data_IF_604453491289
#
_entry.id   IF_604453491289
#
_cell.length_a   1.000
_cell.length_b   1.000
_cell.length_c   1.000
_cell.angle_alpha   90.00
_cell.angle_beta   90.00
_cell.angle_gamma   90.00
#
_symmetry.space_group_name_H-M   'P 1'
#
loop_
_entity.id
_entity.type
_entity.pdbx_description
1 polymer ?
#
# COMPACT_ATOMS: atom_id res chain seq x y z
N UNK A 1 -35.90 49.49 33.81
CA UNK A 1 -35.63 50.50 32.87
C UNK A 1 -34.10 50.79 32.47
N UNK A 2 -33.84 50.15 31.11
CA UNK A 2 -34.22 49.73 30.36
C UNK A 2 -33.00 48.51 29.46
N UNK A 3 -33.01 47.61 29.32
CA UNK A 3 -33.21 47.10 28.25
C UNK A 3 -32.46 47.60 26.47
N UNK A 4 -31.32 47.00 26.35
CA UNK A 4 -31.50 46.57 24.93
C UNK A 4 -29.69 45.88 25.12
N UNK A 5 -28.93 44.98 24.23
CA UNK A 5 -29.43 44.25 23.42
C UNK A 5 -28.46 42.73 23.14
N UNK A 6 -29.00 41.16 23.58
CA UNK A 6 -29.40 40.59 22.91
C UNK A 6 -28.63 40.09 21.62
N UNK A 7 -27.64 39.50 21.28
CA UNK A 7 -27.98 38.49 19.94
C UNK A 7 -26.14 38.02 20.20
N UNK A 8 -25.99 36.47 20.29
CA UNK A 8 -24.75 35.64 19.69
C UNK A 8 -25.02 35.70 18.62
N UNK A 9 -23.56 35.90 17.91
CA UNK A 9 -23.25 34.89 16.76
C UNK A 9 -22.17 33.94 16.62
N UNK A 10 -23.22 32.60 16.50
CA UNK A 10 -22.77 31.37 16.18
C UNK A 10 -22.05 31.18 15.06
N UNK A 11 -20.70 30.81 14.69
CA UNK A 11 -20.08 30.63 13.97
C UNK A 11 -19.80 29.36 14.24
N UNK A 12 -20.57 28.33 13.61
CA UNK A 12 -20.33 27.15 13.07
C UNK A 12 -19.50 27.05 12.22
N UNK A 13 -18.47 26.72 12.52
CA UNK A 13 -17.10 26.27 10.85
C UNK A 13 -16.86 24.74 11.24
N UNK A 14 -17.44 23.85 10.66
CA UNK A 14 -17.20 23.17 10.02
C UNK A 14 -15.41 23.26 9.44
N UNK A 15 -14.71 22.71 9.96
CA UNK A 15 -13.06 22.35 9.36
C UNK A 15 -13.32 20.88 8.70
N UNK A 16 -14.02 21.14 7.40
CA UNK A 16 -13.28 20.62 5.89
C UNK A 16 -12.64 19.11 6.59
N UNK A 17 -13.60 17.45 5.92
CA UNK A 17 -12.69 16.96 5.37
C UNK A 17 -12.17 16.89 4.47
N UNK A 18 -10.55 16.51 4.81
CA UNK A 18 -9.84 16.86 3.54
C UNK A 18 -9.67 15.44 2.78
N UNK A 19 -10.80 15.38 2.63
CA UNK A 19 -10.35 14.12 1.35
C UNK A 19 -9.73 15.16 -0.14
N UNK A 20 -8.10 14.97 0.26
CA UNK A 20 -7.35 14.93 -1.04
C UNK A 20 -7.52 14.23 -1.82
N UNK A 21 -8.79 14.26 -2.36
CA UNK A 21 -8.86 13.69 -4.00
C UNK A 21 -8.21 14.29 -4.98
N UNK A 22 -6.67 14.04 -4.93
CA UNK A 22 -6.21 14.60 -6.08
C UNK A 22 -5.64 13.43 -7.04
N UNK A 23 -6.99 13.69 -7.99
CA UNK A 23 -7.10 13.39 -9.25
C UNK A 23 -5.87 14.33 -10.20
N UNK A 24 -4.56 14.04 -9.74
CA UNK A 24 -4.01 14.55 -11.54
C UNK A 24 -3.30 12.65 -12.20
N UNK A 25 -4.04 13.01 -13.19
CA UNK A 25 -3.64 12.33 -14.59
C UNK A 25 -2.38 12.71 -14.58
N UNK A 26 -1.33 12.35 -13.61
CA UNK A 26 0.17 12.19 -13.71
C UNK A 26 0.64 10.76 -14.38
N UNK A 27 1.09 10.64 -15.86
CA UNK A 27 1.56 9.17 -16.01
C UNK A 27 1.87 9.08 -14.76
N UNK A 28 1.24 7.39 -14.85
CA UNK A 28 1.55 7.03 -12.92
C UNK A 28 2.75 5.94 -13.35
N UNK A 29 3.28 6.45 -12.35
CA UNK A 29 4.92 6.32 -12.21
C UNK A 29 4.46 4.45 -11.34
N UNK A 30 5.70 3.52 -11.85
CA UNK A 30 5.18 1.82 -11.93
C UNK A 30 5.49 1.96 -10.45
N UNK A 31 5.85 2.89 -9.70
CA UNK A 31 6.15 2.96 -7.73
C UNK A 31 5.04 3.56 -7.53
N UNK A 32 4.63 4.70 -8.02
CA UNK A 32 3.11 5.70 -7.24
C UNK A 32 1.79 4.35 -7.55
N UNK A 33 2.21 3.90 -8.72
CA UNK A 33 1.02 2.62 -9.42
C UNK A 33 1.22 1.85 -7.84
N UNK A 34 2.35 0.68 -7.76
CA UNK A 34 2.26 0.32 -6.30
C UNK A 34 1.83 0.78 -5.19
N UNK A 35 2.19 2.23 -4.82
CA UNK A 35 1.83 2.63 -3.54
C UNK A 35 -0.04 2.67 -3.26
N UNK A 36 -0.28 3.34 -4.60
CA UNK A 36 -2.09 2.97 -4.99
C UNK A 36 -2.98 1.90 -4.82
N UNK A 37 -2.16 0.28 -5.67
CA UNK A 37 -2.70 -0.67 -5.21
C UNK A 37 -1.99 -1.29 -3.65
N UNK A 38 -1.46 -1.11 -3.15
CA UNK A 38 -0.87 -1.88 -1.14
C UNK A 38 -2.09 -0.63 -0.99
N UNK A 39 -2.16 0.64 -1.04
CA UNK A 39 -2.75 0.84 -0.60
C UNK A 39 -4.71 0.81 -0.30
N UNK A 40 -5.10 0.46 -1.35
CA UNK A 40 -6.38 -0.57 -1.78
C UNK A 40 -6.26 -1.44 -1.15
N UNK A 41 -5.49 -2.65 -1.39
CA UNK A 41 -5.47 -3.81 -0.92
C UNK A 41 -5.03 -3.82 0.71
N UNK A 42 -4.63 -2.82 1.53
CA UNK A 42 -5.08 -2.51 3.18
C UNK A 42 -6.76 -2.58 3.50
N UNK A 43 -7.09 -1.76 2.66
CA UNK A 43 -8.08 -1.42 2.82
C UNK A 43 -9.18 -2.64 2.86
N UNK A 44 -8.80 -3.92 2.00
CA UNK A 44 -9.33 -4.91 1.57
C UNK A 44 -9.41 -6.26 2.43
N UNK A 45 -8.47 -5.94 3.63
CA UNK A 45 -7.49 -7.30 4.26
C UNK A 45 -6.76 -7.76 3.21
N UNK A 46 -6.55 -7.59 1.76
CA UNK A 46 -5.74 -8.56 1.04
C UNK A 46 -4.33 -8.53 0.75
N UNK A 47 -3.75 -8.07 1.84
CA UNK A 47 -2.08 -8.22 1.73
C UNK A 47 -1.96 -9.08 2.97
N UNK A 48 -0.63 -10.03 2.13
CA UNK A 48 0.02 -11.37 3.02
C UNK A 48 1.49 -10.48 3.29
N UNK A 49 1.92 -10.40 4.31
CA UNK A 49 2.72 -9.37 4.97
C UNK A 49 3.75 -10.28 5.95
N UNK A 50 5.14 -10.55 5.23
CA UNK A 50 6.15 -11.16 5.76
C UNK A 50 6.41 -12.67 4.55
N UNK A 51 7.49 -13.02 4.71
CA UNK A 51 7.79 -14.50 4.24
C UNK A 51 6.97 -15.58 4.19
N UNK A 52 6.36 -15.88 5.12
CA UNK A 52 5.84 -17.20 5.58
C UNK A 52 4.57 -16.70 5.07
N UNK A 53 3.49 -16.09 5.22
CA UNK A 53 2.14 -15.50 4.77
C UNK A 53 2.53 -15.44 2.87
N UNK A 54 3.48 -14.85 2.61
CA UNK A 54 3.80 -14.50 0.97
C UNK A 54 3.66 -15.99 0.68
N UNK A 55 4.52 -16.51 1.25
CA UNK A 55 4.82 -18.01 0.24
C UNK A 55 3.78 -18.73 0.67
N UNK A 56 2.75 -18.92 1.37
CA UNK A 56 1.78 -19.98 1.40
C UNK A 56 0.43 -19.42 0.80
N UNK A 57 0.44 -17.76 0.46
CA UNK A 57 -0.03 -17.29 -0.44
C UNK A 57 0.05 -17.63 -2.27
N UNK A 58 1.13 -17.67 -2.24
CA UNK A 58 1.62 -18.07 -3.66
C UNK A 58 1.66 -19.72 -3.97
N UNK A 59 2.28 -20.40 -2.61
CA UNK A 59 1.66 -22.15 -2.89
C UNK A 59 0.36 -22.24 -3.13
N UNK A 60 -0.85 -21.49 -2.44
CA UNK A 60 -2.03 -21.39 -2.85
C UNK A 60 -2.64 -21.24 -4.08
N UNK A 61 -1.71 -20.49 -4.50
CA UNK A 61 -2.40 -19.47 -6.39
C UNK A 61 -3.25 -18.87 -5.85
N UNK A 62 -2.99 -18.01 -4.39
CA UNK A 62 -4.27 -16.67 -3.77
C UNK A 62 -3.73 -15.48 -4.47
N UNK A 63 -2.12 -15.35 -4.86
CA UNK A 63 -1.44 -14.49 -4.73
C UNK A 63 -1.70 -13.30 -6.19
N UNK A 64 -2.12 -12.35 -6.53
CA UNK A 64 -2.01 -12.18 -7.61
C UNK A 64 -0.25 -11.55 -8.10
N UNK A 65 -0.08 -10.84 -6.90
CA UNK A 65 1.63 -10.00 -7.36
C UNK A 65 2.32 -10.20 -5.83
N UNK A 66 3.24 -10.33 -6.16
CA UNK A 66 4.63 -9.65 -5.29
C UNK A 66 5.56 -9.40 -5.37
N UNK A 67 5.63 -8.52 -4.06
CA UNK A 67 6.87 -7.42 -4.09
C UNK A 67 7.76 -7.86 -2.99
N UNK A 68 9.25 -7.96 -3.67
CA UNK A 68 9.63 -7.80 -3.03
C UNK A 68 11.33 -7.39 -2.70
N UNK A 69 12.02 -6.95 -0.99
CA UNK A 69 12.55 -5.90 -1.35
C UNK A 69 14.17 -6.36 -1.73
N UNK A 70 14.94 -5.83 -2.35
CA UNK A 70 16.32 -6.63 -2.88
C UNK A 70 17.01 -6.68 -1.82
N UNK A 71 17.03 -5.53 -0.53
CA UNK A 71 17.98 -5.66 0.84
C UNK A 71 17.46 -7.11 1.50
N UNK A 72 17.29 -8.10 1.31
CA UNK A 72 16.99 -9.31 2.06
C UNK A 72 18.09 -9.42 2.87
N UNK A 73 18.30 -9.76 4.54
CA UNK A 73 19.71 -10.45 5.01
C UNK A 73 20.65 -11.76 4.49
N UNK A 74 19.32 -12.39 4.04
CA UNK A 74 19.81 -13.81 3.52
C UNK A 74 18.95 -13.95 1.63
N UNK A 75 20.32 -14.22 1.48
CA UNK A 75 20.13 -14.42 -0.23
C UNK A 75 18.64 -15.47 -0.63
N UNK A 76 18.89 -16.67 0.53
CA UNK A 76 17.98 -17.79 0.53
C UNK A 76 16.73 -17.25 0.55
N UNK A 77 16.27 -16.31 0.86
CA UNK A 77 14.89 -15.82 0.78
C UNK A 77 14.59 -15.41 -0.58
N UNK A 78 15.38 -14.47 -1.11
CA UNK A 78 15.44 -14.23 -2.44
C UNK A 78 15.22 -14.87 -3.59
N UNK A 79 15.45 -16.55 -3.36
CA UNK A 79 16.02 -17.59 -4.36
C UNK A 79 14.25 -18.00 -4.30
N UNK A 80 14.08 -18.99 -2.81
CA UNK A 80 12.96 -18.67 -2.62
C UNK A 80 11.76 -18.48 -3.09
N UNK A 81 11.46 -16.80 -2.88
CA UNK A 81 10.54 -15.92 -3.54
C UNK A 81 10.33 -15.89 -5.17
N UNK A 82 11.50 -15.76 -5.75
CA UNK A 82 11.93 -15.95 -7.37
C UNK A 82 11.60 -17.48 -7.56
N UNK A 83 12.11 -18.29 -7.12
CA UNK A 83 11.25 -19.38 -7.29
C UNK A 83 9.84 -19.96 -7.52
N UNK A 84 9.22 -19.55 -6.25
CA UNK A 84 7.72 -19.91 -6.11
C UNK A 84 6.88 -18.92 -7.42
N UNK A 85 7.75 -17.75 -7.17
CA UNK A 85 7.21 -16.37 -8.40
C UNK A 85 7.04 -16.96 -9.66
N UNK A 86 8.14 -17.92 -10.11
CA UNK A 86 8.21 -18.92 -11.13
C UNK A 86 7.26 -20.11 -11.59
N UNK A 87 7.13 -20.47 -10.64
CA UNK A 87 5.97 -21.55 -10.70
C UNK A 87 4.50 -21.43 -10.47
N UNK A 88 4.30 -20.42 -9.92
CA UNK A 88 3.03 -19.53 -9.56
C UNK A 88 2.36 -18.52 -10.83
N UNK A 89 3.28 -18.23 -11.65
CA UNK A 89 2.87 -17.26 -12.74
C UNK A 89 2.63 -16.27 -12.28
N UNK A 90 3.09 -15.53 -10.78
CA UNK A 90 2.70 -14.43 -10.58
C UNK A 90 3.94 -13.02 -10.61
N UNK A 91 3.54 -11.64 -11.09
CA UNK A 91 4.66 -10.77 -11.20
C UNK A 91 5.08 -10.53 -9.91
N UNK A 92 6.52 -10.54 -10.17
CA UNK A 92 7.71 -10.32 -9.32
C UNK A 92 8.10 -8.65 -9.12
N UNK A 93 7.96 -7.87 -8.54
CA UNK A 93 8.53 -6.32 -8.14
C UNK A 93 9.56 -6.65 -7.10
N UNK A 94 11.11 -6.05 -7.93
CA UNK A 94 12.27 -5.76 -6.65
C UNK A 94 11.93 -4.33 -6.23
N UNK A 95 11.93 -4.02 -4.73
CA UNK A 95 12.18 -2.75 -4.31
C UNK A 95 13.52 -2.58 -3.39
N UNK A 96 14.02 -1.15 -3.71
CA UNK A 96 15.77 -1.57 -2.78
C UNK A 96 15.02 -0.85 -1.02
N UNK A 97 14.55 -0.44 -0.51
CA UNK A 97 14.62 -0.52 0.62
C UNK A 97 13.37 -0.81 1.56
N UNK A 98 13.34 -1.71 2.62
CA UNK A 98 12.45 -2.56 3.54
C UNK A 98 11.56 -1.80 4.10
N UNK A 99 11.97 -0.71 4.47
CA UNK A 99 11.21 0.08 5.29
C UNK A 99 10.14 1.36 4.27
N UNK A 100 10.36 1.77 3.30
CA UNK A 100 9.52 2.03 2.27
C UNK A 100 8.63 1.11 2.60
N UNK A 101 8.37 0.10 1.73
CA UNK A 101 7.51 -0.69 1.79
C UNK A 101 7.16 -1.52 2.97
N UNK A 102 7.83 -1.05 4.15
CA UNK A 102 7.10 -1.31 5.19
C UNK A 102 5.80 -0.12 5.38
N UNK A 103 6.04 1.57 5.08
CA UNK A 103 5.16 2.02 5.32
C UNK A 103 4.03 2.13 4.22
N UNK A 104 4.05 1.51 2.93
CA UNK A 104 3.24 1.10 2.05
C UNK A 104 2.37 0.04 2.51
N UNK A 105 2.56 -0.56 3.78
CA UNK A 105 2.33 -2.00 3.51
C UNK A 105 1.77 -1.69 5.11
N UNK A 106 1.40 -0.71 5.36
CA UNK A 106 1.20 0.02 6.82
C UNK A 106 1.55 -0.35 8.41
N UNK A 107 2.41 -0.96 8.40
CA UNK A 107 3.60 -1.06 9.35
C UNK A 107 4.41 0.18 10.14
N UNK A 108 3.49 1.45 9.89
CA UNK A 108 4.32 2.39 10.51
C UNK A 108 3.21 2.86 11.29
N UNK A 109 3.76 2.73 13.09
CA UNK A 109 2.92 3.78 13.55
C UNK A 109 2.85 5.33 13.09
N UNK A 110 1.57 6.18 13.13
CA UNK A 110 1.56 7.26 12.98
C UNK A 110 1.62 7.90 14.20
N UNK A 111 1.99 9.19 14.10
CA UNK A 111 2.16 10.16 15.21
C UNK A 111 0.85 11.15 15.38
N UNK A 112 0.30 12.41 15.77
CA UNK A 112 -0.93 13.41 16.05
C UNK A 112 -0.88 14.07 14.82
N UNK A 113 0.16 14.44 14.11
CA UNK A 113 0.32 15.23 12.76
C UNK A 113 0.55 14.37 11.44
N UNK A 114 0.02 12.46 11.73
CA UNK A 114 0.23 12.17 10.14
C UNK A 114 1.30 11.66 10.01
N UNK A 115 3.00 12.07 10.32
CA UNK A 115 4.15 11.55 10.08
C UNK A 115 4.04 10.28 10.45
N UNK A 116 4.91 9.61 9.89
CA UNK A 116 5.76 7.88 10.16
C UNK A 116 6.90 7.99 11.36
N UNK A 117 6.37 7.53 12.72
CA UNK A 117 7.54 7.73 13.30
C UNK A 117 8.35 6.47 13.37
N UNK A 118 7.53 5.17 13.69
CA UNK A 118 8.14 4.08 14.06
C UNK A 118 7.59 3.25 12.98
N UNK A 119 8.51 3.04 11.52
CA UNK A 119 8.65 1.85 10.70
C UNK A 119 9.21 0.45 11.03
N UNK A 120 7.91 -0.53 11.15
CA UNK A 120 8.59 -1.61 10.64
C UNK A 120 8.96 -2.27 9.37
N UNK A 121 10.20 -2.81 9.06
CA UNK A 121 10.76 -3.15 7.92
C UNK A 121 9.81 -4.36 6.84
N UNK A 122 9.46 -3.97 5.95
CA UNK A 122 9.06 -5.47 5.30
C UNK A 122 10.22 -6.14 4.37
N UNK A 123 10.32 -7.16 4.22
CA UNK A 123 11.25 -7.80 3.30
C UNK A 123 10.33 -8.13 1.83
N UNK A 124 8.73 -8.69 2.18
CA UNK A 124 8.30 -9.54 1.01
C UNK A 124 6.93 -9.28 1.62
N UNK A 125 5.65 -8.52 0.75
CA UNK A 125 4.47 -8.20 0.71
C UNK A 125 3.52 -8.94 -0.86
N UNK A 126 2.75 -10.11 -0.94
CA UNK A 126 2.11 -10.88 -1.25
C UNK A 126 0.47 -10.44 -1.47
N UNK A 127 -0.37 -9.88 -2.49
CA UNK A 127 -1.58 -9.06 -2.18
C UNK A 127 -2.08 -10.40 -3.07
N UNK A 128 -3.18 -10.61 -2.41
CA UNK A 128 -4.08 -11.82 -2.33
C UNK A 128 -5.04 -10.97 -2.92
N UNK A 129 -5.79 -9.79 -2.37
CA UNK A 129 -7.25 -9.22 -3.46
C UNK A 129 -6.75 -7.59 -3.16
N UNK A 130 -7.04 -7.44 -4.70
CA UNK A 130 -6.86 -5.72 -4.60
C UNK A 130 -8.26 -5.05 -4.20
N UNK A 131 -9.15 -5.91 -4.32
CA UNK A 131 -10.99 -4.89 -4.08
C UNK A 131 -11.39 -4.57 -4.88
N UNK A 132 -10.78 -3.40 -5.60
CA UNK A 132 -11.25 -2.66 -6.51
C UNK A 132 -10.43 -2.34 -8.16
N UNK A 133 -11.00 -2.63 -9.01
CA UNK A 133 -10.26 -2.56 -10.41
C UNK A 133 -9.34 -1.54 -10.69
N UNK A 134 -8.71 -0.65 -10.34
CA UNK A 134 -7.87 0.83 -10.88
C UNK A 134 -7.24 0.90 -11.58
N UNK A 135 -6.67 2.16 -12.38
CA UNK A 135 -6.14 2.14 -13.80
C UNK A 135 -4.64 1.98 -13.54
N UNK A 136 -4.38 2.43 -11.85
CA UNK A 136 -3.24 1.69 -11.52
C UNK A 136 -2.82 -0.15 -11.57
N UNK A 137 -3.78 -0.91 -11.10
CA UNK A 137 -3.62 -2.17 -11.35
C UNK A 137 -3.60 -2.40 -12.72
N UNK A 138 -4.45 -1.95 -13.77
CA UNK A 138 -4.08 -2.48 -14.85
C UNK A 138 -2.82 -1.81 -15.81
N UNK A 139 -2.62 -1.03 -15.22
CA UNK A 139 -1.19 -0.44 -15.55
C UNK A 139 -0.08 -1.16 -15.18
N UNK A 140 -0.06 -1.39 -13.96
CA UNK A 140 0.55 -2.56 -13.74
C UNK A 140 0.84 -3.81 -13.98
N UNK A 141 -0.12 -4.46 -14.15
CA UNK A 141 -0.57 -5.87 -14.99
C UNK A 141 -0.12 -5.37 -16.64
N UNK A 142 -0.74 -4.48 -17.02
CA UNK A 142 -0.02 -4.42 -18.77
C UNK A 142 1.36 -4.68 -18.63
N UNK A 143 2.27 -3.78 -17.77
CA UNK A 143 3.98 -3.41 -18.06
C UNK A 143 4.14 -4.87 -17.70
N UNK A 144 3.77 -6.15 -16.92
CA UNK A 144 3.88 -7.53 -16.38
C UNK A 144 3.68 -8.69 -17.75
N UNK A 145 2.52 -8.08 -18.70
CA UNK A 145 2.12 -9.19 -19.58
C UNK A 145 2.99 -9.28 -21.31
N UNK A 146 4.00 -7.65 -20.71
CA UNK A 146 4.50 -8.25 -22.80
C UNK A 146 5.54 -9.76 -22.81
#
# INVERSE_FOLDING_TARGET
MSTEGDNVPQVDEVVAVEEETVATTNEISVEDALKEVLKRALVHDGLARGIREASKALDRRQAHLCVLCESCDQEAYVKLVEALCAESQTPLIKVSDPKTLGEWAGLCVLDRDGNARKVVGCSCVAVTDYGEDSAALQTLLSSFSA
#
